data_IF_307780513677
#
_entry.id   IF_307780513677
#
_cell.length_a   1.000
_cell.length_b   1.000
_cell.length_c   1.000
_cell.angle_alpha   90.00
_cell.angle_beta   90.00
_cell.angle_gamma   90.00
#
_symmetry.space_group_name_H-M   'P 1'
#
loop_
_entity.id
_entity.type
_entity.pdbx_description
1 polymer ?
#
# COMPACT_ATOMS: atom_id res chain seq x y z
N UNK A 1 26.89 -20.84 -17.59
CA UNK A 1 27.58 -21.15 -16.16
C UNK A 1 27.92 -22.77 -16.82
N UNK A 2 28.92 -23.31 -16.44
CA UNK A 2 30.11 -24.32 -16.13
C UNK A 2 28.86 -25.40 -15.59
N UNK A 3 28.98 -26.90 -15.67
CA UNK A 3 28.72 -27.62 -14.61
C UNK A 3 29.38 -28.26 -13.66
N UNK A 4 28.98 -27.93 -12.73
CA UNK A 4 30.06 -28.12 -11.17
C UNK A 4 30.82 -26.70 -11.05
N UNK A 5 30.49 -25.68 -11.09
CA UNK A 5 30.91 -24.32 -10.76
C UNK A 5 29.74 -24.78 -9.19
N UNK A 6 30.41 -23.71 -8.06
CA UNK A 6 29.88 -23.67 -6.70
C UNK A 6 29.82 -21.78 -6.93
N UNK A 7 30.00 -21.28 -7.36
CA UNK A 7 29.97 -19.61 -7.09
C UNK A 7 30.37 -19.08 -8.93
N UNK A 8 29.41 -18.15 -8.85
CA UNK A 8 29.01 -17.18 -9.77
C UNK A 8 29.98 -16.06 -9.21
N UNK A 9 31.16 -15.71 -10.09
CA UNK A 9 32.21 -14.71 -9.96
C UNK A 9 31.77 -13.12 -9.92
N UNK A 10 32.52 -12.39 -9.12
CA UNK A 10 32.24 -11.04 -9.15
C UNK A 10 32.43 -10.73 -10.71
N UNK A 11 30.90 -9.85 -11.00
CA UNK A 11 31.01 -9.23 -12.39
C UNK A 11 30.69 -10.17 -13.51
N UNK A 12 30.28 -11.40 -13.21
CA UNK A 12 30.50 -12.37 -14.60
C UNK A 12 29.96 -12.05 -15.63
N UNK A 13 28.81 -11.64 -15.27
CA UNK A 13 28.16 -11.11 -16.49
C UNK A 13 27.16 -9.55 -16.59
N UNK A 14 28.50 -8.83 -15.83
CA UNK A 14 27.84 -7.63 -15.65
C UNK A 14 27.97 -6.68 -16.99
N UNK A 15 26.66 -5.89 -17.18
CA UNK A 15 26.68 -5.82 -18.74
C UNK A 15 26.34 -6.39 -20.01
N UNK A 16 26.19 -7.61 -19.40
CA UNK A 16 25.59 -8.75 -20.33
C UNK A 16 24.68 -8.70 -20.96
N UNK A 17 24.22 -7.20 -21.81
CA UNK A 17 22.73 -6.63 -22.50
C UNK A 17 22.02 -7.57 -23.81
N UNK A 18 22.76 -8.79 -23.76
CA UNK A 18 22.62 -9.76 -24.99
C UNK A 18 21.57 -10.90 -24.19
N UNK A 19 21.93 -10.75 -22.22
CA UNK A 19 21.31 -11.90 -21.55
C UNK A 19 19.72 -11.68 -21.62
N UNK A 20 18.77 -12.29 -21.76
CA UNK A 20 17.66 -12.54 -21.69
C UNK A 20 16.89 -13.09 -20.76
N UNK A 21 17.79 -14.33 -20.12
CA UNK A 21 16.87 -15.26 -19.14
C UNK A 21 18.12 -16.01 -18.81
N UNK A 22 18.16 -16.28 -17.91
CA UNK A 22 19.49 -17.49 -17.11
C UNK A 22 18.89 -18.42 -16.43
N UNK A 23 19.11 -19.98 -16.29
CA UNK A 23 19.10 -20.62 -15.56
C UNK A 23 20.70 -21.14 -14.36
N UNK A 24 20.40 -20.81 -13.49
CA UNK A 24 21.77 -21.10 -12.27
C UNK A 24 21.79 -22.67 -12.36
N UNK A 25 22.71 -22.80 -12.34
CA UNK A 25 23.05 -24.19 -12.12
C UNK A 25 22.81 -25.04 -10.93
N UNK A 26 21.93 -26.07 -10.68
CA UNK A 26 22.24 -26.79 -9.24
C UNK A 26 23.44 -27.07 -8.88
N UNK A 27 24.21 -27.01 -7.52
CA UNK A 27 25.39 -26.83 -7.18
C UNK A 27 25.71 -25.24 -6.80
N UNK A 28 25.34 -24.46 -7.75
CA UNK A 28 25.76 -23.22 -7.07
C UNK A 28 25.32 -22.67 -6.02
N UNK A 29 26.03 -22.17 -4.32
CA UNK A 29 25.98 -21.58 -3.61
C UNK A 29 26.03 -19.97 -4.01
N UNK A 30 26.91 -19.42 -4.46
CA UNK A 30 26.86 -18.40 -4.61
C UNK A 30 26.67 -17.12 -5.48
N UNK A 31 26.19 -16.49 -5.38
CA UNK A 31 26.28 -15.39 -6.51
C UNK A 31 27.18 -13.80 -6.31
N UNK A 32 28.04 -13.71 -6.40
CA UNK A 32 29.04 -12.99 -6.46
C UNK A 32 28.39 -11.10 -6.68
N UNK A 33 29.45 -9.90 -6.15
CA UNK A 33 29.76 -8.78 -5.98
C UNK A 33 28.85 -8.50 -7.66
N UNK A 34 28.29 -7.64 -7.95
CA UNK A 34 27.43 -6.99 -9.21
C UNK A 34 27.54 -8.75 -10.40
N UNK A 35 27.37 -9.45 -10.68
CA UNK A 35 27.54 -10.57 -11.04
C UNK A 35 26.57 -10.68 -12.17
N UNK A 36 25.24 -9.97 -12.34
CA UNK A 36 24.54 -9.91 -12.99
C UNK A 36 23.97 -8.11 -13.63
N UNK A 37 24.64 -7.17 -12.59
CA UNK A 37 24.49 -6.24 -12.51
C UNK A 37 24.70 -5.00 -13.97
N UNK A 38 23.84 -4.29 -14.49
CA UNK A 38 23.52 -3.88 -15.71
C UNK A 38 22.83 -4.84 -16.68
N UNK A 39 22.67 -6.17 -16.59
CA UNK A 39 21.76 -6.82 -17.63
C UNK A 39 20.72 -6.10 -17.67
N UNK A 40 20.32 -5.03 -18.75
CA UNK A 40 19.48 -4.42 -19.40
C UNK A 40 18.35 -5.63 -19.40
N UNK A 41 18.28 -6.27 -20.16
CA UNK A 41 17.53 -6.78 -20.68
C UNK A 41 17.14 -8.81 -20.52
N UNK A 42 17.67 -8.83 -19.11
CA UNK A 42 17.50 -10.07 -18.20
C UNK A 42 15.68 -9.54 -18.27
N UNK A 43 15.02 -10.81 -18.36
CA UNK A 43 13.49 -10.46 -18.25
C UNK A 43 13.02 -11.80 -17.19
N UNK A 44 13.66 -12.55 -16.43
CA UNK A 44 13.97 -13.88 -15.97
C UNK A 44 15.02 -14.41 -15.68
N UNK A 45 15.38 -14.85 -14.43
CA UNK A 45 16.30 -15.76 -13.85
C UNK A 45 15.79 -16.64 -12.78
N UNK A 46 15.95 -18.19 -13.17
CA UNK A 46 15.66 -18.98 -12.43
C UNK A 46 17.14 -19.45 -11.08
N UNK A 47 17.09 -19.14 -9.58
CA UNK A 47 17.74 -19.28 -8.27
C UNK A 47 17.70 -20.97 -8.35
N UNK A 48 18.47 -21.50 -8.46
CA UNK A 48 18.47 -22.82 -7.27
C UNK A 48 18.48 -23.05 -5.86
N UNK A 49 17.42 -24.03 -5.49
CA UNK A 49 17.69 -23.86 -3.51
C UNK A 49 18.83 -24.46 -3.10
N UNK A 50 20.10 -24.47 -4.08
CA UNK A 50 21.75 -24.56 -3.40
C UNK A 50 21.98 -23.30 -3.27
N UNK A 51 21.98 -22.24 -3.19
CA UNK A 51 21.98 -20.89 -3.68
C UNK A 51 21.60 -20.24 -2.00
N UNK A 52 22.65 -20.15 -1.19
CA UNK A 52 22.67 -19.44 0.02
C UNK A 52 23.26 -18.42 0.15
N UNK A 53 23.63 -17.60 -0.93
CA UNK A 53 24.28 -16.03 -0.73
C UNK A 53 24.28 -15.38 -2.04
N UNK A 54 23.65 -14.30 -1.81
CA UNK A 54 23.52 -12.80 -3.08
C UNK A 54 24.28 -12.03 -3.16
N UNK A 55 24.76 -11.62 -3.41
CA UNK A 55 26.25 -10.85 -3.34
C UNK A 55 25.55 -9.33 -3.32
N UNK A 56 26.14 -8.46 -3.03
CA UNK A 56 25.85 -6.41 -3.15
C UNK A 56 26.05 -6.17 -4.55
N UNK A 57 24.40 -5.80 -4.88
CA UNK A 57 23.97 -4.97 -6.39
C UNK A 57 24.25 -6.37 -7.40
N UNK A 58 24.11 -7.52 -7.19
CA UNK A 58 23.98 -8.81 -7.87
C UNK A 58 23.22 -8.78 -9.05
N UNK A 59 22.09 -8.14 -8.65
CA UNK A 59 20.90 -7.89 -9.74
C UNK A 59 20.46 -6.07 -10.07
N UNK A 60 21.26 -5.22 -9.61
CA UNK A 60 21.48 -4.03 -9.89
C UNK A 60 21.19 -3.61 -11.04
N UNK A 61 19.82 -2.53 -11.48
CA UNK A 61 19.74 -2.43 -13.31
C UNK A 61 19.48 -3.32 -13.71
N UNK A 62 19.31 -4.47 -13.45
CA UNK A 62 18.04 -5.34 -14.63
C UNK A 62 16.84 -5.16 -14.74
N UNK A 63 16.64 -3.80 -15.57
CA UNK A 63 15.88 -3.33 -15.77
C UNK A 63 14.44 -3.63 -16.51
N UNK A 64 14.33 -4.81 -17.12
CA UNK A 64 13.79 -5.92 -17.53
C UNK A 64 13.06 -7.04 -16.63
N UNK A 65 14.01 -7.14 -15.81
CA UNK A 65 13.42 -8.36 -14.61
C UNK A 65 11.96 -7.99 -14.14
N UNK A 66 11.27 -8.85 -14.12
CA UNK A 66 10.19 -9.12 -14.34
C UNK A 66 9.25 -10.12 -12.99
N UNK A 67 10.50 -10.97 -11.98
CA UNK A 67 10.12 -11.58 -11.33
C UNK A 67 11.10 -12.14 -11.19
N UNK A 68 10.73 -11.94 -9.43
CA UNK A 68 11.96 -12.71 -8.90
C UNK A 68 11.67 -13.65 -7.71
N UNK A 69 12.01 -14.97 -7.50
CA UNK A 69 11.96 -16.24 -6.03
C UNK A 69 13.37 -16.03 -5.83
N UNK A 70 13.06 -15.58 -4.44
CA UNK A 70 14.27 -15.72 -3.34
C UNK A 70 13.71 -17.52 -2.90
N UNK A 71 15.02 -18.73 -3.15
CA UNK A 71 14.94 -19.94 -2.94
C UNK A 71 15.08 -20.02 -1.11
N UNK A 72 14.45 -21.08 -1.29
CA UNK A 72 14.16 -21.37 0.58
C UNK A 72 15.75 -21.66 1.18
N UNK A 73 17.25 -22.03 0.73
CA UNK A 73 17.96 -21.86 1.18
C UNK A 73 18.68 -20.40 1.32
N UNK A 74 18.40 -19.42 0.67
CA UNK A 74 18.89 -17.96 0.68
C UNK A 74 19.12 -17.61 2.67
N UNK A 75 20.47 -17.26 2.85
CA UNK A 75 20.37 -17.00 4.20
C UNK A 75 21.05 -15.42 3.93
N UNK A 76 21.37 -15.01 2.75
CA UNK A 76 21.92 -13.83 3.24
C UNK A 76 21.96 -13.36 1.70
N UNK A 77 21.11 -11.88 1.80
CA UNK A 77 20.82 -10.88 0.56
C UNK A 77 21.79 -9.83 0.86
N UNK A 78 22.62 -9.40 0.08
CA UNK A 78 23.21 -8.27 0.47
C UNK A 78 22.73 -6.96 -0.10
N UNK A 79 23.25 -5.85 0.53
CA UNK A 79 22.62 -4.38 -0.14
C UNK A 79 22.62 -4.13 -1.09
N UNK A 80 21.59 -3.65 -2.16
CA UNK A 80 21.35 -2.78 -3.11
C UNK A 80 21.61 -3.55 -4.56
N UNK A 81 21.00 -5.12 -3.76
CA UNK A 81 21.28 -6.33 -4.98
C UNK A 81 20.22 -6.17 -6.00
N UNK A 82 19.12 -5.90 -5.83
CA UNK A 82 17.81 -5.37 -6.58
C UNK A 82 17.74 -4.07 -7.14
N UNK A 83 18.53 -3.41 -6.51
CA UNK A 83 18.36 -1.82 -6.85
C UNK A 83 18.25 -1.35 -8.39
N UNK A 84 17.32 -0.89 -8.68
CA UNK A 84 16.50 -0.30 -9.92
C UNK A 84 15.87 -1.78 -11.11
N UNK A 85 15.87 -2.83 -10.26
CA UNK A 85 14.91 -3.49 -11.12
C UNK A 85 13.36 -2.91 -11.14
N UNK A 86 13.28 -1.41 -11.93
CA UNK A 86 12.03 -1.00 -12.13
C UNK A 86 10.96 -1.75 -12.73
N UNK A 87 11.02 -2.63 -13.51
CA UNK A 87 9.78 -3.67 -13.77
C UNK A 87 9.38 -4.49 -13.02
N UNK A 88 10.27 -5.02 -12.25
CA UNK A 88 9.51 -6.13 -11.39
C UNK A 88 7.78 -6.43 -11.38
N UNK A 89 7.26 -6.77 -11.05
CA UNK A 89 6.02 -7.14 -10.84
C UNK A 89 5.57 -8.10 -10.25
N UNK A 90 6.52 -9.38 -9.75
CA UNK A 90 6.03 -10.21 -9.02
C UNK A 90 7.44 -10.86 -8.04
N UNK A 91 7.16 -10.63 -6.93
CA UNK A 91 8.19 -10.77 -5.77
C UNK A 91 7.52 -11.81 -4.74
N UNK A 92 8.38 -13.39 -4.35
CA UNK A 92 8.37 -14.29 -3.92
C UNK A 92 9.25 -14.81 -3.01
N UNK A 93 9.26 -15.30 -1.72
CA UNK A 93 10.26 -16.05 -1.32
C UNK A 93 9.47 -17.12 -1.01
N UNK A 94 10.32 -18.74 -1.07
CA UNK A 94 10.10 -19.86 -1.10
C UNK A 94 9.59 -20.05 0.29
N UNK A 95 8.18 -20.76 0.25
CA UNK A 95 7.68 -21.71 1.59
C UNK A 95 9.18 -22.21 2.60
N UNK A 96 9.51 -21.94 3.68
CA UNK A 96 10.53 -22.56 4.31
C UNK A 96 11.73 -21.83 4.57
N UNK A 97 11.97 -20.92 3.46
CA UNK A 97 13.03 -19.74 4.02
C UNK A 97 13.03 -19.36 5.49
N UNK A 98 13.82 -19.41 6.08
CA UNK A 98 14.09 -18.97 7.45
C UNK A 98 14.52 -17.40 7.48
N UNK A 99 14.96 -17.10 7.14
CA UNK A 99 15.55 -15.52 6.89
C UNK A 99 14.77 -14.48 6.64
N UNK A 100 14.18 -14.87 5.03
CA UNK A 100 13.26 -14.08 4.52
C UNK A 100 11.93 -14.49 4.40
N UNK A 101 10.65 -13.68 4.01
CA UNK A 101 9.41 -13.89 3.41
C UNK A 101 9.07 -13.10 2.92
N UNK A 102 7.67 -13.28 1.88
CA UNK A 102 6.64 -12.55 1.50
C UNK A 102 5.21 -13.08 2.11
N UNK A 103 5.53 -12.54 3.50
CA UNK A 103 4.33 -12.95 4.24
C UNK A 103 2.99 -12.03 3.77
N UNK A 104 1.67 -13.04 3.76
CA UNK A 104 0.55 -11.98 3.23
C UNK A 104 0.30 -11.90 1.81
N UNK A 105 1.29 -12.46 1.21
CA UNK A 105 1.22 -12.57 -0.16
C UNK A 105 2.20 -10.82 -0.54
N UNK A 106 2.50 -10.61 -0.50
CA UNK A 106 2.71 -8.85 0.07
C UNK A 106 3.64 -8.81 -1.25
N UNK A 107 4.07 -9.33 -1.61
CA UNK A 107 4.96 -9.00 -3.02
C UNK A 107 6.10 -8.25 -2.90
N UNK A 108 6.93 -8.74 -2.06
CA UNK A 108 7.94 -8.01 -1.37
C UNK A 108 9.18 -8.94 -0.66
N UNK A 109 10.09 -8.71 -0.71
CA UNK A 109 10.86 -9.51 0.48
C UNK A 109 11.36 -8.48 1.96
N UNK A 110 10.68 -9.47 2.85
CA UNK A 110 10.66 -8.89 3.90
C UNK A 110 12.04 -10.04 5.04
N UNK A 111 13.06 -8.91 5.87
CA UNK A 111 13.84 -9.74 6.47
C UNK A 111 13.25 -9.89 7.73
N UNK A 112 13.26 -11.29 7.97
CA UNK A 112 12.22 -11.79 9.40
C UNK A 112 13.01 -11.50 10.73
N UNK A 113 14.13 -11.79 10.67
CA UNK A 113 14.61 -11.41 12.19
C UNK A 113 14.40 -9.53 12.38
N UNK A 114 14.61 -8.84 11.64
CA UNK A 114 14.55 -7.06 11.69
C UNK A 114 13.18 -6.53 10.98
N UNK A 115 12.63 -7.11 10.72
CA UNK A 115 10.83 -6.87 9.78
C UNK A 115 11.26 -6.29 9.02
N UNK A 116 12.79 -6.00 8.25
CA UNK A 116 13.04 -4.82 7.17
C UNK A 116 12.34 -5.11 6.04
N UNK A 117 11.66 -4.09 5.22
CA UNK A 117 11.30 -4.93 3.43
C UNK A 117 12.85 -4.33 2.94
N UNK A 118 13.24 -5.63 1.82
CA UNK A 118 14.36 -5.01 1.37
C UNK A 118 14.15 -4.96 -0.09
N UNK A 119 12.85 -5.26 -0.66
CA UNK A 119 12.95 -5.12 -1.67
C UNK A 119 11.58 -5.20 -2.16
N UNK A 120 10.75 -4.41 -3.28
CA UNK A 120 9.16 -3.72 -2.85
C UNK A 120 9.15 -3.35 -4.71
N UNK A 121 8.08 -3.66 -5.14
CA UNK A 121 7.40 -3.04 -6.16
C UNK A 121 6.06 -2.27 -6.66
N UNK A 122 5.75 -2.02 -7.82
CA UNK A 122 4.43 -1.24 -7.59
C UNK A 122 3.10 -1.98 -6.99
N UNK A 123 3.36 -3.35 -7.13
CA UNK A 123 2.15 -4.21 -6.89
C UNK A 123 2.71 -4.43 -5.09
N UNK A 124 3.17 -3.96 -4.12
CA UNK A 124 3.29 -4.31 -3.20
C UNK A 124 2.84 -3.58 -1.88
N UNK A 125 2.10 -4.52 -1.06
CA UNK A 125 1.36 -3.99 -0.10
C UNK A 125 2.26 -4.06 1.09
N UNK A 126 3.07 -3.36 2.21
CA UNK A 126 3.63 -3.24 3.36
C UNK A 126 2.85 -3.95 4.29
N UNK A 127 3.03 -4.81 5.04
CA UNK A 127 2.43 -5.27 5.88
C UNK A 127 2.86 -4.67 7.20
N UNK A 128 1.36 -4.89 8.17
CA UNK A 128 1.31 -4.32 9.32
C UNK A 128 2.66 -4.80 10.34
N UNK A 129 3.67 -5.70 10.26
CA UNK A 129 4.42 -5.89 10.89
C UNK A 129 6.04 -5.41 10.29
N UNK A 130 5.69 -4.79 9.17
CA UNK A 130 7.46 -4.25 8.72
C UNK A 130 7.83 -3.05 9.52
N UNK A 131 8.68 -2.94 10.31
CA UNK A 131 9.24 -2.19 11.19
C UNK A 131 9.71 -0.79 10.23
N UNK A 132 10.52 -1.38 9.42
CA UNK A 132 12.00 -0.37 8.22
C UNK A 132 11.37 -0.95 6.96
N UNK A 133 11.36 0.61 5.91
CA UNK A 133 11.98 0.50 4.67
C UNK A 133 13.22 0.21 4.47
N UNK A 134 13.75 -0.66 3.88
CA UNK A 134 15.24 -0.95 3.44
C UNK A 134 15.43 -0.13 2.66
N UNK A 135 16.93 -0.47 2.39
CA UNK A 135 18.27 0.91 1.61
C UNK A 135 17.42 0.79 0.36
N UNK A 136 17.28 1.25 -0.30
CA UNK A 136 16.91 1.71 -2.02
C UNK A 136 15.32 0.33 -2.09
N UNK A 137 14.54 0.01 -1.36
CA UNK A 137 13.53 -0.92 -1.29
C UNK A 137 13.06 -1.15 -2.35
N UNK A 138 12.40 0.54 -2.66
CA UNK A 138 11.34 0.53 -3.72
C UNK A 138 12.26 1.72 -5.53
N UNK A 139 13.73 1.51 -4.97
CA UNK A 139 14.64 2.31 -6.17
C UNK A 139 14.22 2.09 -7.38
N UNK A 140 13.69 3.34 -8.30
CA UNK A 140 13.71 2.96 -10.08
C UNK A 140 12.58 2.23 -10.05
N UNK A 141 11.61 2.39 -9.11
CA UNK A 141 9.66 1.90 -9.21
C UNK A 141 9.07 2.66 -9.69
N UNK A 142 9.05 3.01 -11.24
CA UNK A 142 8.42 4.02 -12.40
C UNK A 142 7.19 3.66 -12.36
N UNK A 143 6.91 2.47 -12.11
CA UNK A 143 5.01 2.26 -11.59
C UNK A 143 4.16 2.72 -10.47
N UNK A 144 5.46 2.84 -9.27
CA UNK A 144 4.82 3.11 -8.14
C UNK A 144 3.86 4.72 -8.28
N UNK A 145 2.63 4.44 -8.47
CA UNK A 145 2.26 6.29 -8.23
C UNK A 145 1.71 6.36 -6.85
N UNK A 146 1.58 5.63 -5.87
CA UNK A 146 1.24 5.83 -4.46
C UNK A 146 1.67 4.50 -3.73
N UNK A 147 1.55 4.24 -2.15
CA UNK A 147 2.12 3.32 -1.70
C UNK A 147 1.52 3.75 0.05
N UNK A 148 0.78 3.15 0.43
CA UNK A 148 0.70 3.00 1.99
C UNK A 148 1.97 2.77 2.82
N UNK A 149 2.25 3.90 3.57
CA UNK A 149 3.12 2.80 4.78
C UNK A 149 2.26 2.54 6.30
N UNK A 150 2.50 1.76 6.59
CA UNK A 150 1.53 1.45 7.89
C UNK A 150 2.24 2.05 8.84
N UNK A 151 1.43 2.46 10.23
CA UNK A 151 1.58 2.92 11.42
C UNK A 151 3.11 1.72 11.75
N UNK A 152 3.29 0.68 11.42
CA UNK A 152 4.36 -0.13 12.50
C UNK A 152 5.73 0.26 11.97
N UNK A 153 5.93 1.36 10.89
CA UNK A 153 7.24 1.76 10.42
C UNK A 153 7.68 2.49 10.90
N UNK A 154 9.05 2.51 11.14
CA UNK A 154 9.91 3.77 12.06
C UNK A 154 11.20 4.52 11.35
N UNK A 155 11.09 3.99 10.47
CA UNK A 155 12.06 4.49 9.19
C UNK A 155 11.99 4.17 8.18
N UNK A 156 12.19 5.30 7.10
CA UNK A 156 12.37 5.32 5.59
C UNK A 156 13.74 4.96 5.41
N UNK A 157 14.91 4.32 4.67
CA UNK A 157 16.43 4.14 4.52
C UNK A 157 16.45 5.15 3.78
N UNK A 158 17.93 5.18 3.55
CA UNK A 158 18.57 6.01 2.09
C UNK A 158 17.99 5.59 0.74
N UNK A 159 17.65 6.00 -0.03
CA UNK A 159 17.21 6.26 -1.44
C UNK A 159 16.22 5.28 -1.38
N UNK A 160 15.26 4.48 -0.58
CA UNK A 160 14.16 3.70 -0.69
C UNK A 160 13.52 4.14 -1.87
N UNK A 161 12.63 4.92 -1.72
CA UNK A 161 12.02 5.43 -3.37
C UNK A 161 12.74 6.36 -4.31
N UNK A 162 13.97 6.47 -4.44
CA UNK A 162 14.96 7.45 -5.11
C UNK A 162 14.43 6.92 -6.55
N UNK A 163 14.17 7.92 -7.58
CA UNK A 163 13.90 8.00 -9.14
C UNK A 163 12.31 7.28 -8.77
N UNK A 164 11.56 7.09 -8.31
CA UNK A 164 10.17 6.74 -8.32
C UNK A 164 9.16 7.44 -9.06
N UNK A 165 9.38 7.64 -10.78
CA UNK A 165 9.36 8.92 -11.31
C UNK A 165 7.78 9.34 -11.41
N UNK A 166 6.26 8.03 -10.75
CA UNK A 166 5.57 8.23 -11.36
C UNK A 166 4.75 8.12 -9.78
N UNK A 167 5.59 8.42 -8.75
CA UNK A 167 5.08 8.51 -7.32
C UNK A 167 4.60 9.75 -7.59
N UNK A 168 3.53 10.11 -6.94
CA UNK A 168 2.36 11.65 -6.77
C UNK A 168 2.64 11.91 -5.69
N UNK A 169 1.83 11.17 -4.60
CA UNK A 169 1.59 11.45 -3.03
C UNK A 169 1.89 10.67 -2.29
N UNK A 170 2.57 10.89 -0.91
CA UNK A 170 2.86 10.26 0.07
C UNK A 170 2.67 10.21 1.25
N UNK A 171 1.86 9.82 2.31
CA UNK A 171 1.45 10.09 3.32
C UNK A 171 2.85 9.51 4.33
N UNK A 172 3.53 9.88 4.45
CA UNK A 172 4.18 9.60 6.46
C UNK A 172 3.59 9.68 8.04
N UNK A 173 3.77 7.93 7.86
CA UNK A 173 2.52 8.12 9.35
C UNK A 173 3.73 8.79 10.25
N UNK A 174 2.92 8.64 11.85
CA UNK A 174 3.66 9.40 12.61
C UNK A 174 4.14 8.82 13.29
N UNK A 175 4.59 7.70 13.54
CA UNK A 175 5.54 6.21 13.83
C UNK A 175 6.69 6.33 12.86
N UNK A 176 7.36 6.81 11.67
CA UNK A 176 7.81 7.73 11.21
C UNK A 176 9.15 8.29 12.20
N UNK A 177 10.46 7.95 12.56
CA UNK A 177 11.62 8.82 13.57
C UNK A 177 12.48 9.43 12.32
N UNK A 178 11.97 8.99 11.29
CA UNK A 178 13.80 9.07 10.58
C UNK A 178 13.49 9.09 8.68
N UNK A 179 14.03 9.72 7.95
CA UNK A 179 13.63 9.78 6.74
C UNK A 179 15.15 9.84 6.20
N UNK A 180 15.91 9.43 5.24
CA UNK A 180 17.36 8.51 5.31
C UNK A 180 17.95 10.19 3.86
N UNK A 181 18.90 9.79 3.29
CA UNK A 181 19.60 10.24 2.52
C UNK A 181 19.02 9.87 1.13
N UNK A 182 18.83 10.77 0.38
CA UNK A 182 17.91 10.34 -1.14
C UNK A 182 16.58 9.97 -1.04
N UNK A 183 16.09 9.48 -0.19
CA UNK A 183 14.81 8.62 0.23
C UNK A 183 13.95 8.75 -1.25
N UNK A 184 14.08 9.76 -1.39
CA UNK A 184 12.93 10.18 -2.46
C UNK A 184 13.44 10.92 -3.64
N UNK A 185 14.61 10.83 -3.73
CA UNK A 185 15.72 11.59 -4.72
C UNK A 185 14.66 11.82 -5.77
N UNK A 186 15.18 12.73 -6.80
CA UNK A 186 14.33 12.49 -8.30
C UNK A 186 12.93 12.21 -8.30
N UNK A 187 11.80 11.83 -7.41
CA UNK A 187 10.80 11.59 -7.73
C UNK A 187 9.66 12.68 -8.30
N UNK A 188 10.25 12.54 -9.83
CA UNK A 188 9.73 13.93 -10.45
C UNK A 188 8.78 14.29 -10.44
N UNK A 189 7.53 13.61 -9.90
CA UNK A 189 5.76 13.96 -10.36
C UNK A 189 5.41 13.93 -8.40
N UNK A 190 6.31 13.92 -7.54
CA UNK A 190 5.84 13.87 -6.08
C UNK A 190 5.77 15.33 -5.62
N UNK A 191 4.62 15.88 -5.65
CA UNK A 191 3.92 16.98 -5.32
C UNK A 191 3.38 17.04 -4.19
N UNK A 192 2.75 15.81 -3.28
CA UNK A 192 1.96 16.15 -2.40
C UNK A 192 2.91 14.86 -1.11
N UNK A 193 3.53 16.00 -0.45
CA UNK A 193 3.81 15.01 1.12
C UNK A 193 3.38 15.37 2.16
N UNK A 194 2.82 14.47 2.99
CA UNK A 194 1.95 14.40 4.33
C UNK A 194 3.02 14.53 5.40
N UNK A 195 3.90 15.08 6.36
CA UNK A 195 4.40 14.64 7.10
C UNK A 195 3.89 14.85 8.55
N UNK A 196 4.54 13.95 9.34
CA UNK A 196 4.05 13.97 10.83
C UNK A 196 4.38 15.01 11.40
N UNK A 197 3.34 14.93 12.31
CA UNK A 197 3.47 16.84 12.94
C UNK A 197 4.36 16.69 14.15
N UNK A 198 4.94 15.64 14.83
CA UNK A 198 6.00 15.55 15.74
C UNK A 198 6.66 15.26 14.43
N UNK A 199 8.29 16.10 15.40
CA UNK A 199 9.16 16.61 14.20
C UNK A 199 9.69 15.29 14.19
N UNK A 200 10.49 14.97 13.05
CA UNK A 200 11.06 13.83 12.07
C UNK A 200 12.32 14.07 11.77
N UNK A 201 13.44 13.50 12.23
CA UNK A 201 14.86 13.57 11.20
C UNK A 201 14.29 13.15 10.19
N UNK A 202 14.75 13.78 8.95
CA UNK A 202 14.79 14.31 7.78
C UNK A 202 16.25 14.65 6.81
N UNK A 203 16.64 13.38 6.35
CA UNK A 203 17.96 13.64 5.68
C UNK A 203 18.02 15.22 4.81
N UNK A 204 18.71 16.15 4.82
CA UNK A 204 18.91 17.55 3.91
C UNK A 204 18.66 17.01 2.69
N UNK A 205 18.99 16.22 2.50
CA UNK A 205 18.68 15.97 0.42
C UNK A 205 17.61 14.54 0.82
N UNK A 206 16.97 14.17 1.21
CA UNK A 206 15.72 13.17 1.15
C UNK A 206 15.08 13.33 0.29
N UNK A 207 14.44 14.79 -0.33
CA UNK A 207 13.79 14.99 -1.38
C UNK A 207 13.92 15.26 -2.81
N UNK A 208 15.65 15.60 -2.70
CA UNK A 208 15.95 16.57 -3.78
C UNK A 208 15.64 15.69 -5.29
N UNK A 209 15.59 16.62 -5.78
CA UNK A 209 15.19 16.88 -7.22
C UNK A 209 13.42 16.13 -7.10
N UNK A 210 12.62 16.40 -5.92
CA UNK A 210 11.29 16.33 -6.58
C UNK A 210 10.68 17.67 -6.43
N UNK A 211 9.75 17.68 -7.52
CA UNK A 211 8.92 19.30 -7.04
C UNK A 211 8.45 19.48 -5.29
N UNK A 212 8.12 18.70 -4.50
CA UNK A 212 7.99 18.71 -3.08
C UNK A 212 8.80 19.84 -2.52
N UNK A 213 9.86 19.67 -2.65
CA UNK A 213 10.89 20.32 -2.06
C UNK A 213 11.26 21.71 -2.40
N UNK A 214 10.64 22.38 -3.65
CA UNK A 214 10.75 23.54 -3.91
C UNK A 214 9.85 24.47 -3.04
N UNK A 215 8.49 23.42 -3.43
CA UNK A 215 7.54 24.61 -2.58
C UNK A 215 7.23 24.92 -1.20
N UNK A 216 7.41 24.01 -0.65
CA UNK A 216 7.77 24.02 1.08
C UNK A 216 8.91 24.77 1.83
N UNK A 217 9.22 25.54 1.55
CA UNK A 217 10.13 26.71 1.94
C UNK A 217 9.48 27.71 2.81
N UNK A 218 8.48 27.57 2.37
CA UNK A 218 7.76 29.43 2.74
C UNK A 218 6.14 28.96 3.71
N UNK A 219 5.82 27.58 3.95
CA UNK A 219 4.54 26.96 5.04
C UNK A 219 5.10 27.01 5.95
N UNK A 220 5.23 27.86 7.06
CA UNK A 220 4.69 27.77 8.70
C UNK A 220 3.33 28.78 8.20
N UNK A 221 2.01 27.86 8.51
CA UNK A 221 0.78 28.52 8.80
C UNK A 221 -0.37 27.30 8.62
N UNK A 222 -0.12 26.66 10.10
CA UNK A 222 -1.19 25.87 10.54
C UNK A 222 -2.49 26.78 10.63
N UNK A 223 -3.38 26.33 9.73
CA UNK A 223 -4.70 26.65 10.37
C UNK A 223 -5.51 25.46 9.16
N UNK A 224 -5.85 24.17 10.02
CA UNK A 224 -6.61 23.22 9.06
C UNK A 224 -8.52 24.05 8.57
N UNK A 225 -7.63 24.47 7.24
CA UNK A 225 -8.80 24.48 6.07
C UNK A 225 -10.00 23.34 6.33
N UNK A 226 -10.90 23.01 6.83
CA UNK A 226 -11.49 22.15 6.30
C UNK A 226 -12.62 22.12 5.32
N UNK A 227 -12.74 21.09 4.25
CA UNK A 227 -13.59 21.25 3.23
C UNK A 227 -14.33 20.26 2.93
N UNK A 228 -15.55 20.41 2.65
CA UNK A 228 -16.61 19.77 2.15
C UNK A 228 -16.58 18.47 1.50
N UNK A 229 -16.12 17.62 1.46
CA UNK A 229 -16.02 16.20 0.94
C UNK A 229 -17.25 15.35 0.44
N UNK A 230 -18.04 14.91 -0.68
CA UNK A 230 -18.86 14.43 -0.86
C UNK A 230 -18.47 13.04 -1.57
N UNK A 231 -18.94 11.96 -1.18
CA UNK A 231 -18.49 11.03 -1.72
C UNK A 231 -19.50 10.08 -1.39
N UNK A 232 -19.62 9.09 -2.94
CA UNK A 232 -20.97 7.70 -3.26
C UNK A 232 -20.26 6.54 -2.82
N UNK A 233 -20.95 5.24 -1.99
CA UNK A 233 -20.67 4.51 -1.47
C UNK A 233 -21.40 3.29 -2.37
N UNK A 234 -21.05 2.12 -2.61
CA UNK A 234 -21.60 0.87 -2.97
C UNK A 234 -21.07 -0.13 -2.76
N UNK A 235 -22.29 -0.74 -2.03
CA UNK A 235 -21.94 -2.38 -0.94
C UNK A 235 -23.05 -3.08 -1.37
N UNK A 236 -22.96 -4.11 -0.71
CA UNK A 236 -23.96 -5.32 -0.08
C UNK A 236 -23.94 -5.56 1.38
N UNK A 237 -25.64 -5.69 1.71
CA UNK A 237 -26.09 -5.84 2.89
C UNK A 237 -26.79 -7.26 2.63
N UNK A 238 -28.18 -7.73 2.88
CA UNK A 238 -28.90 -8.49 2.21
C UNK A 238 -29.18 -8.36 0.63
N UNK A 239 -28.99 -7.30 0.53
CA UNK A 239 -29.33 -6.35 -0.65
C UNK A 239 -28.56 -5.43 -1.27
N UNK A 240 -28.26 -5.06 -2.44
CA UNK A 240 -27.60 -4.03 -3.31
C UNK A 240 -27.72 -2.69 -2.67
N UNK A 241 -26.79 -1.97 -1.66
CA UNK A 241 -26.99 -0.48 -1.06
C UNK A 241 -26.03 0.57 -2.03
N UNK A 242 -26.62 1.45 -1.99
CA UNK A 242 -25.71 2.73 -2.40
C UNK A 242 -26.44 4.19 -1.78
N UNK A 243 -25.45 5.08 -2.15
CA UNK A 243 -25.76 6.16 -0.88
C UNK A 243 -25.13 7.12 -1.50
N UNK A 244 -25.08 8.51 -0.81
CA UNK A 244 -24.04 9.80 -0.85
C UNK A 244 -24.11 10.08 0.18
N UNK A 245 -22.55 10.11 0.88
CA UNK A 245 -22.20 10.90 2.19
C UNK A 245 -21.76 12.16 1.93
N UNK A 246 -21.66 13.14 2.91
CA UNK A 246 -21.87 14.10 3.13
C UNK A 246 -20.64 14.45 4.42
N UNK A 247 -19.29 15.04 4.39
CA UNK A 247 -18.67 15.62 5.92
C UNK A 247 -17.28 16.31 5.14
N UNK A 248 -16.80 16.87 6.35
CA UNK A 248 -15.75 17.61 6.39
C UNK A 248 -14.49 17.22 7.21
N UNK A 249 -13.51 17.42 5.61
CA UNK A 249 -11.91 16.59 6.49
C UNK A 249 -11.04 17.77 5.93
N UNK A 250 -10.12 17.72 6.95
CA UNK A 250 -8.82 18.53 6.56
C UNK A 250 -8.16 17.99 5.61
N UNK A 251 -7.63 18.98 4.73
CA UNK A 251 -6.70 18.39 3.49
C UNK A 251 -5.74 17.38 3.41
N UNK A 252 -5.28 16.77 4.85
CA UNK A 252 -4.85 15.83 5.14
C UNK A 252 -5.05 14.19 5.09
N UNK A 253 -6.33 14.61 5.83
CA UNK A 253 -7.41 13.51 5.64
C UNK A 253 -7.89 13.18 4.40
N UNK A 254 -8.27 14.08 3.51
CA UNK A 254 -8.78 13.83 1.86
C UNK A 254 -7.57 13.38 1.35
N UNK A 255 -6.39 13.48 1.36
CA UNK A 255 -5.71 13.36 0.67
C UNK A 255 -5.14 11.44 0.94
N UNK A 256 -5.43 11.40 2.65
CA UNK A 256 -4.97 10.43 3.05
C UNK A 256 -6.38 9.14 2.34
N UNK A 257 -7.57 9.56 2.40
CA UNK A 257 -8.53 8.81 1.97
C UNK A 257 -8.61 8.49 0.64
N UNK A 258 -8.50 10.00 -0.10
CA UNK A 258 -8.03 9.75 -1.96
C UNK A 258 -7.32 8.42 -1.91
N UNK A 259 -6.08 8.24 -1.09
CA UNK A 259 -4.87 7.46 -1.30
C UNK A 259 -5.51 6.15 -0.79
N UNK A 260 -6.44 5.82 0.11
CA UNK A 260 -5.95 4.59 0.44
C UNK A 260 -7.31 4.10 -0.35
N UNK A 261 -8.22 4.69 -0.95
CA UNK A 261 -9.59 4.75 -1.99
C UNK A 261 -8.94 4.03 -2.74
N UNK A 262 -7.79 4.70 -3.77
CA UNK A 262 -7.29 4.18 -4.56
C UNK A 262 -6.40 2.36 -4.02
N UNK A 263 -5.77 2.41 -3.23
CA UNK A 263 -5.03 0.87 -3.32
C UNK A 263 -6.23 -0.23 -2.71
N UNK A 264 -7.31 0.47 -2.50
CA UNK A 264 -8.30 -0.49 -2.09
C UNK A 264 -9.04 -1.08 -3.88
N UNK A 265 -8.79 -0.06 -4.72
CA UNK A 265 -9.03 -0.12 -5.78
C UNK A 265 -7.88 -0.69 -6.72
N UNK A 266 -6.80 -0.66 -6.40
CA UNK A 266 -6.01 -1.08 -7.39
C UNK A 266 -5.27 -2.85 -6.75
N UNK A 267 -5.78 -3.53 -5.25
CA UNK A 267 -5.76 -4.41 -4.51
C UNK A 267 -6.91 -5.47 -5.04
N UNK A 268 -7.88 -5.01 -5.51
CA UNK A 268 -9.52 -4.99 -5.62
C UNK A 268 -10.09 -5.78 -4.53
N UNK A 269 -9.74 -5.37 -3.47
CA UNK A 269 -10.56 -5.09 -2.22
C UNK A 269 -12.14 -5.31 -2.20
N UNK A 270 -12.42 -6.37 -1.55
CA UNK A 270 -13.99 -6.98 -1.25
C UNK A 270 -14.68 -5.85 -0.36
N UNK A 271 -13.73 -5.58 0.72
CA UNK A 271 -14.66 -4.58 1.45
C UNK A 271 -13.59 -3.79 1.40
N UNK A 272 -14.08 -2.49 1.36
CA UNK A 272 -13.11 -1.28 1.61
C UNK A 272 -13.17 -0.14 2.99
N UNK A 273 -14.30 -0.58 3.53
CA UNK A 273 -14.27 -0.28 4.99
C UNK A 273 -13.65 -0.80 5.79
N UNK A 274 -13.55 -2.41 5.48
CA UNK A 274 -12.61 -3.28 6.24
C UNK A 274 -11.25 -2.81 6.07
N UNK A 275 -10.48 -2.74 5.04
CA UNK A 275 -9.67 -1.68 4.62
C UNK A 275 -8.70 -0.75 4.70
N UNK A 276 -9.91 0.24 5.19
CA UNK A 276 -9.77 1.10 6.07
C UNK A 276 -9.36 1.60 7.70
N UNK A 277 -10.43 0.54 7.64
CA UNK A 277 -10.52 0.84 9.69
C UNK A 277 -8.85 -0.24 10.15
N UNK A 278 -8.36 -0.73 9.16
CA UNK A 278 -6.63 -1.50 9.63
C UNK A 278 -5.89 -0.54 9.00
N UNK A 279 -5.63 0.24 7.98
CA UNK A 279 -5.25 1.04 7.39
C UNK A 279 -5.04 2.87 7.60
N UNK A 280 -6.33 3.04 8.15
CA UNK A 280 -6.55 4.64 8.14
C UNK A 280 -6.43 5.53 9.94
N UNK A 281 -6.15 6.57 10.01
CA UNK A 281 -6.73 6.92 11.27
C UNK A 281 -7.71 6.80 12.10
N UNK A 282 -7.65 5.90 13.01
CA UNK A 282 -9.13 5.42 13.49
C UNK A 282 -10.08 6.69 13.94
N UNK A 283 -9.76 7.85 13.94
CA UNK A 283 -10.42 8.92 14.24
C UNK A 283 -11.32 8.97 12.78
N UNK A 284 -10.76 9.40 11.86
CA UNK A 284 -10.97 9.43 10.81
C UNK A 284 -11.94 8.17 10.03
N UNK A 285 -11.19 7.01 9.73
CA UNK A 285 -12.02 5.73 10.16
C UNK A 285 -13.76 5.46 10.48
N UNK A 286 -13.49 5.86 11.98
CA UNK A 286 -14.82 6.09 12.52
C UNK A 286 -16.00 7.42 11.95
N UNK A 287 -15.25 8.52 11.98
CA UNK A 287 -16.16 9.31 11.18
C UNK A 287 -16.91 9.04 9.83
N UNK A 288 -16.02 8.25 9.03
CA UNK A 288 -16.38 7.97 7.58
C UNK A 288 -17.51 6.82 7.77
N UNK A 289 -16.96 5.89 9.06
CA UNK A 289 -17.87 4.12 8.84
C UNK A 289 -19.40 4.96 9.56
N UNK A 290 -19.29 5.91 10.55
CA UNK A 290 -20.35 6.56 11.05
C UNK A 290 -21.76 7.43 9.88
N UNK A 291 -20.72 7.94 9.28
CA UNK A 291 -21.90 8.67 8.17
C UNK A 291 -22.57 7.90 6.96
N UNK A 292 -21.87 6.32 6.90
CA UNK A 292 -22.06 5.32 5.91
C UNK A 292 -22.92 4.46 6.35
N UNK A 293 -22.78 4.38 8.13
CA UNK A 293 -23.68 3.09 8.62
C UNK A 293 -25.09 4.58 8.72
N UNK A 294 -25.22 5.41 9.16
CA UNK A 294 -26.35 6.46 9.15
C UNK A 294 -27.25 6.33 8.01
N UNK A 295 -26.63 6.69 6.83
CA UNK A 295 -27.13 6.39 5.60
C UNK A 295 -27.60 5.06 4.71
N UNK A 296 -27.02 4.33 5.26
CA UNK A 296 -27.46 2.28 5.27
C UNK A 296 -29.13 2.33 6.08
N UNK A 297 -28.90 2.74 6.97
CA UNK A 297 -29.87 2.58 8.28
C UNK A 297 -31.25 3.53 7.53
N UNK A 298 -30.60 4.76 6.92
CA UNK A 298 -31.82 5.31 6.81
C UNK A 298 -32.41 5.15 5.04
N UNK A 299 -31.37 4.38 4.35
CA UNK A 299 -32.41 3.39 3.26
C UNK A 299 -32.68 2.39 3.09
N UNK A 300 -32.17 1.65 4.36
CA UNK A 300 -32.84 0.54 4.90
C UNK A 300 -34.11 0.88 5.23
N UNK A 301 -34.72 1.85 6.38
CA UNK A 301 -35.84 2.28 6.69
C UNK A 301 -36.80 2.90 5.25
N UNK A 302 -36.34 3.38 4.38
CA UNK A 302 -37.07 3.49 2.91
C UNK A 302 -37.49 2.19 2.61
N UNK A 303 -36.70 1.41 2.56
CA UNK A 303 -37.01 -0.12 1.72
C UNK A 303 -38.29 -1.13 2.22
N UNK A 304 -38.29 -0.80 3.74
CA UNK A 304 -38.90 -1.07 4.91
C UNK A 304 -40.31 -0.51 4.35
N UNK A 305 -40.06 1.36 4.46
CA UNK A 305 -41.80 1.90 4.67
C UNK A 305 -42.10 1.29 2.68
N UNK A 306 -41.21 1.30 1.56
CA UNK A 306 -41.80 1.35 0.54
C UNK A 306 -42.09 -0.49 -0.05
N UNK A 307 -41.76 -1.31 0.49
CA UNK A 307 -42.66 -2.66 0.84
C UNK A 307 -43.63 -3.05 1.76
N UNK A 308 -43.77 -1.85 2.45
CA UNK A 308 -44.84 -1.79 4.17
C UNK A 308 -44.07 -3.22 4.43
N UNK A 309 -43.35 -3.40 4.92
CA UNK A 309 -42.86 -4.19 6.02
C UNK A 309 -42.51 -4.04 7.47
N UNK A 310 -44.05 -4.31 7.65
CA UNK A 310 -44.39 -3.92 9.04
C UNK A 310 -43.09 -4.26 10.27
N UNK A 311 -42.99 -5.81 10.16
CA UNK A 311 -41.96 -6.51 11.34
C UNK A 311 -40.64 -5.53 11.32
N UNK A 312 -40.69 -5.01 10.53
CA UNK A 312 -39.79 -3.71 10.68
C UNK A 312 -39.84 -2.89 11.55
N UNK A 313 -40.53 -3.00 12.42
CA UNK A 313 -41.03 -1.70 13.60
C UNK A 313 -41.57 -2.58 14.47
N UNK A 314 -40.50 -1.93 15.72
CA UNK A 314 -41.85 -2.53 17.06
C UNK A 314 -42.66 -2.21 17.60
N UNK A 315 -43.41 -2.86 17.65
CA UNK A 315 -44.91 -2.74 18.66
C UNK A 315 -45.65 -1.95 17.48
N UNK A 316 -45.45 -1.69 16.18
CA UNK A 316 -46.46 -1.07 15.36
C UNK A 316 -47.39 -1.73 14.56
N UNK A 317 -48.63 -1.40 14.81
CA UNK A 317 -49.77 -2.78 13.54
C UNK A 317 -49.77 -1.30 12.55
N UNK A 318 -50.63 -1.95 11.59
CA UNK A 318 -50.93 -1.35 10.14
C UNK A 318 -51.91 -0.69 10.34
N UNK A 319 -52.76 0.05 11.00
CA UNK A 319 -53.66 0.89 11.13
C UNK A 319 -52.99 2.36 11.43
N UNK A 320 -51.57 1.96 12.84
CA UNK A 320 -50.38 3.38 12.72
C UNK A 320 -49.39 3.61 11.90
N UNK A 321 -49.05 2.61 10.99
CA UNK A 321 -48.18 3.05 10.17
C UNK A 321 -48.89 3.42 8.74
N UNK A 322 -50.08 3.15 8.55
CA UNK A 322 -50.68 3.61 6.96
C UNK A 322 -51.42 5.60 7.54
N UNK A 323 -51.19 5.33 8.46
CA UNK A 323 -51.60 6.86 9.51
C UNK A 323 -50.76 8.10 9.40
N UNK A 324 -49.01 6.88 9.44
CA UNK A 324 -47.87 8.00 9.83
C UNK A 324 -47.28 8.43 8.54
N UNK A 325 -46.55 9.92 8.02
CA UNK A 325 -45.91 9.91 7.20
C UNK A 325 -44.18 9.30 6.54
N UNK A 326 -43.95 9.18 5.92
CA UNK A 326 -42.67 8.80 5.69
C UNK A 326 -41.94 9.27 6.61
N UNK A 327 -41.77 10.40 6.46
CA UNK A 327 -40.01 11.31 7.59
C UNK A 327 -40.78 10.51 8.98
N UNK A 328 -41.99 10.42 9.66
CA UNK A 328 -42.33 10.15 10.55
C UNK A 328 -41.74 8.55 10.93
N UNK A 329 -42.29 7.16 9.85
CA UNK A 329 -41.62 6.35 9.64
C UNK A 329 -40.27 6.24 9.44
N UNK A 330 -39.69 6.94 9.06
CA UNK A 330 -38.18 7.12 8.96
C UNK A 330 -37.55 7.29 10.89
N UNK A 331 -37.92 8.06 11.02
CA UNK A 331 -37.53 8.68 12.10
C UNK A 331 -37.84 7.60 13.63
N UNK A 332 -39.14 7.32 13.26
CA UNK A 332 -39.61 6.32 14.13
C UNK A 332 -38.56 4.85 14.05
N UNK A 333 -38.33 3.56 12.63
CA UNK A 333 -37.52 2.90 12.32
C UNK A 333 -35.79 3.18 12.87
N UNK A 334 -35.61 4.60 12.84
CA UNK A 334 -34.06 4.65 13.39
C UNK A 334 -33.72 4.99 14.86
N UNK A 335 -35.40 5.06 15.55
CA UNK A 335 -35.62 4.98 17.24
C UNK A 335 -35.31 3.67 17.41
N UNK A 336 -35.86 2.73 16.87
CA UNK A 336 -36.77 1.13 17.55
C UNK A 336 -35.07 0.50 16.90
N UNK A 337 -34.56 0.96 16.36
CA UNK A 337 -33.33 0.33 15.59
C UNK A 337 -32.12 0.98 16.05
N UNK A 338 -31.58 1.96 17.07
CA UNK A 338 -30.23 2.85 17.60
C UNK A 338 -29.54 2.44 18.04
N UNK A 339 -29.78 1.01 18.15
CA UNK A 339 -28.52 -0.42 19.09
C UNK A 339 -28.35 -1.19 17.91
N UNK A 340 -28.56 -0.88 16.62
CA UNK A 340 -28.45 -2.18 15.61
C UNK A 340 -27.16 -1.85 15.06
N UNK A 341 -26.04 -2.88 15.33
CA UNK A 341 -24.57 -3.17 14.59
C UNK A 341 -24.92 -3.99 12.74
N UNK A 342 -25.33 -2.62 11.41
CA UNK A 342 -25.49 -3.30 10.57
C UNK A 342 -24.11 -4.04 9.91
N UNK A 343 -23.81 -5.22 9.97
CA UNK A 343 -23.07 -5.64 9.02
C UNK A 343 -23.28 -5.81 7.21
N UNK A 344 -22.84 -4.71 7.02
CA UNK A 344 -22.28 -4.26 5.64
C UNK A 344 -20.99 -4.25 5.05
N UNK A 345 -21.40 -4.82 3.79
CA UNK A 345 -19.97 -4.97 3.10
C UNK A 345 -19.79 -3.75 2.13
N UNK A 346 -18.61 -2.78 1.73
CA UNK A 346 -18.94 -1.49 1.05
C UNK A 346 -17.61 -1.99 -0.26
N UNK A 347 -18.55 -2.54 -1.72
CA UNK A 347 -17.48 -2.92 -2.69
C UNK A 347 -16.67 -1.77 -3.36
N UNK A 348 -17.03 -0.18 -2.89
CA UNK A 348 -16.19 0.43 -3.95
C UNK A 348 -17.05 2.14 -2.88
N UNK A 349 -15.90 2.83 -2.97
CA UNK A 349 -16.45 4.34 -2.58
C UNK A 349 -15.77 5.70 -3.88
N UNK A 350 -16.58 6.26 -4.61
CA UNK A 350 -16.16 7.19 -5.66
C UNK A 350 -16.29 8.88 -4.80
N UNK A 351 -14.93 9.29 -4.42
CA UNK A 351 -14.97 10.89 -4.23
C UNK A 351 -15.62 11.76 -5.34
N UNK A 352 -16.32 12.40 -4.76
CA UNK A 352 -17.43 13.48 -6.17
C UNK A 352 -16.06 14.77 -5.98
N UNK A 353 -15.61 15.03 -7.16
CA UNK A 353 -14.71 16.18 -7.02
C UNK A 353 -15.26 17.68 -6.97
#
# INVERSE_FOLDING_TARGET
IPLGETYISDRAFKRSKKLKSIVIPDGVTDIGWEAFSECTNLKSVDIPNSVEYIGSMAFSNCTELTSITIPEKVDKIRPYTFAGCGNLSSIRVAEGNKYYDSRNDCNAIIETESNTLLLGCSRTFIPNTVAKIGVSAFSRCKNLTSILIPKSVTSIESGAFAFCSNLRSINIPDSIMSIGQEAFFRCENLTSVILPENGIEIAKDAFDGSPYKENNKNSSTNKEDKVTVTFTYKGQLDFSIKGECTMEMTAKELEQFKLLNQQAKDEDVDDVLAYFEENMEKSLYNDIDCEINEMVRYNDAKECIKHNMLDCFEDMDQDEFDSMTEEELIERFLDDNCDGIYEYLIESIEIND
#
